data_IF_915777202351
#
_entry.id   IF_915777202351
#
_cell.length_a   1.000
_cell.length_b   1.000
_cell.length_c   1.000
_cell.angle_alpha   90.00
_cell.angle_beta   90.00
_cell.angle_gamma   90.00
#
_symmetry.space_group_name_H-M   'P 1'
#
loop_
_entity.id
_entity.type
_entity.pdbx_description
1 polymer ?
#
# COMPACT_ATOMS: atom_id res chain seq x y z
N UNK A 1 -17.38 -5.45 26.44
CA UNK A 1 -17.16 -4.78 25.63
C UNK A 1 -15.41 -5.11 25.33
N UNK A 2 -15.17 -5.63 24.36
CA UNK A 2 -13.91 -6.69 24.50
C UNK A 2 -12.57 -5.55 23.35
N UNK A 3 -11.74 -5.53 24.35
CA UNK A 3 -10.39 -4.95 23.21
C UNK A 3 -10.13 -5.56 22.42
N UNK A 4 -10.84 -6.60 21.50
CA UNK A 4 -10.08 -7.55 20.79
C UNK A 4 -10.16 -6.90 19.50
N UNK A 5 -11.36 -5.54 19.34
CA UNK A 5 -11.07 -5.02 17.66
C UNK A 5 -10.07 -3.91 17.56
N UNK A 6 -8.93 -3.64 19.00
CA UNK A 6 -7.87 -2.58 18.86
C UNK A 6 -7.02 -3.18 18.42
N UNK A 7 -6.60 -4.95 18.79
CA UNK A 7 -5.67 -5.92 18.32
C UNK A 7 -5.30 -5.98 16.79
N UNK A 8 -6.88 -5.59 15.90
CA UNK A 8 -6.70 -5.85 14.70
C UNK A 8 -6.47 -5.12 13.52
N UNK A 9 -5.75 -4.09 14.67
CA UNK A 9 -4.97 -3.36 13.56
C UNK A 9 -3.64 -3.11 13.40
N UNK A 10 -3.38 -4.73 12.71
CA UNK A 10 -2.57 -5.20 12.16
C UNK A 10 -2.51 -4.49 10.77
N UNK A 11 -1.12 -3.69 10.50
CA UNK A 11 -0.88 -2.98 9.29
C UNK A 11 -1.40 -3.05 7.72
N UNK A 12 -2.20 -4.37 7.83
CA UNK A 12 -2.72 -4.75 6.34
C UNK A 12 -3.91 -4.44 6.76
N UNK A 13 -4.80 -3.75 6.98
CA UNK A 13 -5.92 -3.73 7.77
C UNK A 13 -6.49 -1.95 7.23
N UNK A 14 -5.75 -1.63 6.56
CA UNK A 14 -6.18 -0.12 6.47
C UNK A 14 -5.73 0.05 4.99
N UNK A 15 -6.16 0.95 4.22
CA UNK A 15 -5.34 1.96 3.06
C UNK A 15 -4.04 2.38 2.85
N UNK A 16 -3.59 2.75 4.01
CA UNK A 16 -2.29 3.06 4.06
C UNK A 16 -1.64 2.01 3.93
N UNK A 17 -1.57 0.87 4.95
CA UNK A 17 -0.38 -0.24 5.29
C UNK A 17 -0.98 -0.86 4.03
N UNK A 18 -1.88 -1.46 3.64
CA UNK A 18 -2.20 -1.99 2.38
C UNK A 18 -1.27 -1.48 1.04
N UNK A 19 -1.50 -0.33 1.32
CA UNK A 19 -0.27 1.01 -0.02
C UNK A 19 0.91 0.22 0.18
N UNK A 20 1.30 0.61 1.50
CA UNK A 20 2.94 0.20 1.81
C UNK A 20 3.43 -1.44 1.87
N UNK A 21 2.09 -2.27 1.91
CA UNK A 21 2.50 -3.60 1.29
C UNK A 21 2.60 -3.97 -0.46
N UNK A 22 1.50 -3.49 -1.19
CA UNK A 22 1.69 -3.53 -2.07
C UNK A 22 3.05 -2.48 -2.95
N UNK A 23 3.21 -1.70 -2.47
CA UNK A 23 4.52 -0.81 -2.82
C UNK A 23 5.88 -1.47 -2.32
N UNK A 24 5.91 -2.44 -1.77
CA UNK A 24 6.79 -3.32 -1.69
C UNK A 24 6.96 -4.20 -2.02
N UNK A 25 5.83 -5.41 -2.38
CA UNK A 25 5.84 -6.43 -3.32
C UNK A 25 6.26 -5.88 -4.99
N UNK A 26 5.54 -4.41 -5.31
CA UNK A 26 5.66 -4.05 -6.80
C UNK A 26 6.92 -3.44 -6.59
N UNK A 27 7.97 -2.97 -5.77
CA UNK A 27 9.17 -1.98 -6.80
C UNK A 27 9.96 -2.03 -7.46
N UNK A 28 10.46 -3.80 -8.15
CA UNK A 28 10.53 -3.99 -9.01
C UNK A 28 9.99 -4.12 -10.44
N UNK A 29 8.52 -3.83 -10.60
CA UNK A 29 7.42 -4.01 -11.16
C UNK A 29 7.35 -3.04 -11.98
N UNK A 30 6.84 -3.19 -13.25
CA UNK A 30 6.32 -1.97 -13.99
C UNK A 30 4.83 -1.18 -12.89
N UNK A 31 4.92 0.32 -13.56
CA UNK A 31 3.90 1.30 -12.78
C UNK A 31 2.38 0.55 -12.93
N UNK A 32 2.28 0.02 -14.30
CA UNK A 32 0.55 -0.20 -14.25
C UNK A 32 0.37 -1.81 -13.66
N UNK A 33 1.74 -2.68 -13.08
CA UNK A 33 1.46 -3.88 -12.36
C UNK A 33 1.27 -2.99 -10.67
N UNK A 34 2.03 -2.14 -10.36
CA UNK A 34 1.86 -1.53 -9.01
C UNK A 34 0.17 -1.01 -9.19
N UNK A 35 -0.31 -0.17 -10.15
CA UNK A 35 -1.90 0.38 -10.51
C UNK A 35 -3.26 -0.78 -10.36
N UNK A 36 -2.85 -1.60 -10.74
CA UNK A 36 -3.67 -2.87 -10.74
C UNK A 36 -3.46 -3.25 -9.68
N UNK A 37 -2.54 -4.03 -8.92
CA UNK A 37 -2.69 -4.52 -7.67
C UNK A 37 -2.90 -3.36 -6.77
N UNK A 38 -2.79 -1.98 -6.61
CA UNK A 38 -3.36 -1.69 -5.25
C UNK A 38 -4.91 -1.16 -6.19
N UNK A 39 -4.89 -1.25 -6.91
CA UNK A 39 -6.85 -1.29 -7.32
C UNK A 39 -7.55 -2.57 -6.81
N UNK A 40 -6.99 -3.17 -7.06
CA UNK A 40 -7.30 -4.65 -6.50
C UNK A 40 -7.78 -4.55 -5.05
N UNK A 41 -6.65 -4.25 -4.19
CA UNK A 41 -6.42 -4.63 -2.96
C UNK A 41 -7.39 -3.37 -2.21
N UNK A 42 -7.56 -2.19 -2.80
CA UNK A 42 -8.52 -1.10 -2.78
C UNK A 42 -10.01 -1.53 -2.64
N UNK A 43 -10.27 -2.55 -3.39
CA UNK A 43 -11.72 -2.80 -3.74
C UNK A 43 -11.81 -3.96 -2.61
N UNK A 44 -10.69 -5.05 -2.67
CA UNK A 44 -11.39 -5.78 -1.30
C UNK A 44 -11.12 -4.99 -0.10
N UNK A 45 -10.61 -4.32 0.08
CA UNK A 45 -10.65 -3.25 1.45
C UNK A 45 -11.90 -2.71 1.70
N UNK A 46 -12.58 -2.06 0.17
CA UNK A 46 -13.80 -1.42 0.78
C UNK A 46 -14.94 -2.45 0.86
N UNK A 47 -14.99 -3.62 0.10
CA UNK A 47 -15.80 -4.58 0.46
C UNK A 47 -15.82 -5.27 1.75
N UNK A 48 -14.74 -5.10 2.56
CA UNK A 48 -14.79 -5.63 3.79
C UNK A 48 -14.94 -4.29 4.89
N UNK A 49 -15.03 -3.27 4.33
CA UNK A 49 -15.38 -2.09 5.45
C UNK A 49 -16.87 -1.70 5.50
N UNK A 50 -17.30 -2.11 3.97
CA UNK A 50 -18.68 -2.36 4.27
C UNK A 50 -19.02 -2.89 4.53
N UNK A 51 -19.11 -4.31 4.93
CA UNK A 51 -19.66 -5.49 5.23
C UNK A 51 -19.39 -5.01 6.89
N UNK A 52 -18.37 -4.28 7.20
CA UNK A 52 -18.52 -3.74 8.76
C UNK A 52 -19.21 -2.42 8.97
N UNK A 53 -19.80 -2.03 8.46
CA UNK A 53 -20.85 -0.84 8.65
C UNK A 53 -19.79 0.18 8.24
N UNK A 54 -18.90 -0.01 7.56
CA UNK A 54 -18.05 1.91 6.74
C UNK A 54 -18.71 2.16 5.54
N UNK A 55 -19.37 3.44 5.90
CA UNK A 55 -19.82 4.60 4.67
C UNK A 55 -18.50 4.28 3.26
N UNK A 56 -18.90 3.57 2.29
CA UNK A 56 -18.75 3.41 1.16
C UNK A 56 -17.95 4.65 0.12
N UNK A 57 -18.47 5.63 0.39
CA UNK A 57 -17.71 6.86 -0.08
C UNK A 57 -16.68 7.11 0.79
N UNK A 58 -16.59 7.16 1.99
CA UNK A 58 -15.28 7.30 2.70
C UNK A 58 -14.45 5.94 2.69
N UNK A 59 -14.79 4.78 2.23
CA UNK A 59 -13.51 4.17 2.19
C UNK A 59 -12.85 4.31 0.48
N UNK A 60 -13.82 5.55 -0.64
CA UNK A 60 -13.46 5.64 -0.99
C UNK A 60 -12.51 6.73 -1.54
N UNK A 61 -12.62 8.10 -0.51
CA UNK A 61 -12.03 8.97 -0.51
C UNK A 61 -10.76 8.60 0.44
N UNK A 62 -10.47 7.45 1.30
CA UNK A 62 -9.36 7.33 1.64
C UNK A 62 -8.44 6.07 1.05
N UNK A 63 -8.98 5.62 0.17
CA UNK A 63 -8.26 4.90 -1.06
C UNK A 63 -7.54 6.00 -1.92
N UNK A 64 -8.15 7.13 -2.40
CA UNK A 64 -7.36 7.81 -3.28
C UNK A 64 -6.42 8.58 -2.54
N UNK A 65 -6.68 9.28 -1.17
CA UNK A 65 -5.59 10.43 -0.37
C UNK A 65 -4.02 8.93 -0.06
N UNK A 66 -4.38 7.77 -0.15
CA UNK A 66 -3.38 7.26 -0.49
C UNK A 66 -2.64 6.34 -1.27
N UNK A 67 -2.95 6.57 -2.05
CA UNK A 67 -2.53 6.20 -4.03
C UNK A 67 -1.27 6.83 -3.80
N UNK A 68 -1.27 8.08 -3.31
CA UNK A 68 -0.10 9.49 -3.59
C UNK A 68 0.83 8.70 -2.91
N UNK A 69 0.68 8.56 -1.39
CA UNK A 69 1.38 7.84 -0.49
C UNK A 69 2.05 6.63 -0.93
N UNK A 70 1.29 5.64 -1.33
CA UNK A 70 1.83 4.32 -1.76
C UNK A 70 3.02 4.72 -3.13
N UNK A 71 2.11 5.40 -3.81
CA UNK A 71 3.35 6.09 -5.31
C UNK A 71 4.66 6.21 -4.92
N UNK A 72 4.81 7.68 -3.52
CA UNK A 72 6.21 8.41 -3.29
C UNK A 72 6.73 6.95 -2.17
N UNK A 73 6.29 6.29 -1.26
CA UNK A 73 6.44 4.85 -0.89
C UNK A 73 7.61 4.22 -2.03
N UNK A 74 6.57 3.70 -3.12
CA UNK A 74 7.70 2.96 -3.91
C UNK A 74 8.49 3.27 -4.86
N UNK A 75 8.84 4.91 -5.22
CA UNK A 75 9.69 5.72 -5.78
C UNK A 75 10.97 5.58 -4.98
N UNK A 76 10.64 6.25 -3.77
CA UNK A 76 11.74 5.57 -2.46
C UNK A 76 12.41 4.30 -2.43
N UNK A 77 11.77 3.42 -2.10
CA UNK A 77 12.09 2.06 -2.43
C UNK A 77 13.13 1.61 -3.60
N UNK A 78 12.65 2.36 -4.80
CA UNK A 78 13.06 1.77 -6.00
C UNK A 78 14.41 2.78 -6.38
N UNK A 79 14.24 4.21 -5.68
CA UNK A 79 15.60 4.79 -5.67
C UNK A 79 16.93 4.28 -5.18
N UNK A 80 16.66 4.11 -3.74
CA UNK A 80 17.42 3.44 -2.54
C UNK A 80 18.16 1.82 -3.46
N UNK A 81 17.29 1.57 -3.98
CA UNK A 81 17.42 0.04 -4.75
C UNK A 81 19.32 0.51 -5.49
N UNK A 82 18.04 1.14 -6.87
CA UNK A 82 19.47 1.66 -7.44
C UNK A 82 20.05 2.51 -6.77
N UNK A 83 20.34 3.65 -6.13
CA UNK A 83 21.79 3.69 -5.22
C UNK A 83 22.49 2.79 -4.47
N UNK A 84 22.46 1.86 -3.78
CA UNK A 84 22.87 1.10 -3.58
C UNK A 84 23.16 -0.16 -4.45
N UNK A 85 22.48 -0.18 -6.00
CA UNK A 85 23.12 -0.94 -6.86
C UNK A 85 24.54 -0.66 -7.53
N UNK A 86 24.49 0.85 -7.67
CA UNK A 86 25.19 1.78 -8.25
C UNK A 86 26.94 1.93 -6.85
N UNK A 87 26.70 1.80 -6.06
CA UNK A 87 27.90 2.18 -4.78
C UNK A 87 28.20 0.30 -4.68
N UNK A 88 27.72 -0.86 -5.42
CA UNK A 88 28.08 -1.59 -5.35
C UNK A 88 29.08 -2.38 -6.22
N UNK A 89 28.64 -1.41 -7.67
CA UNK A 89 29.31 -1.75 -8.70
C UNK A 89 30.33 -0.71 -8.33
N UNK A 90 30.47 0.34 -8.03
CA UNK A 90 31.71 1.31 -7.71
C UNK A 90 32.65 0.30 -6.97
N UNK A 91 32.34 -0.67 -6.12
CA UNK A 91 33.82 -1.25 -5.21
C UNK A 91 34.04 -2.48 -5.83
N UNK A 92 33.37 -2.75 -7.10
CA UNK A 92 33.94 -3.84 -7.59
C UNK A 92 35.22 -3.83 -8.68
#
# INVERSE_FOLDING_TARGET
>A
MSATAAAGWESGLTPRGMGVRVAEETASEPDTVFLTRFRAELTDLCVLWDSLGYPSPLCRLFAQQFEGGAIMHRLTIRQDRQTWSQLEGRRA
#
